data_IF_617298591495
#
_entry.id   IF_617298591495
#
_cell.length_a   1.000
_cell.length_b   1.000
_cell.length_c   1.000
_cell.angle_alpha   90.00
_cell.angle_beta   90.00
_cell.angle_gamma   90.00
#
_symmetry.space_group_name_H-M   'P 1'
#
loop_
_entity.id
_entity.type
_entity.pdbx_description
1 polymer ?
#
# COMPACT_ATOMS: atom_id res chain seq x y z
N UNK A 1 -15.17 4.74 -14.99
CA UNK A 1 -16.05 5.86 -13.91
C UNK A 1 -15.65 5.89 -12.72
N UNK A 2 -15.20 5.23 -11.81
CA UNK A 2 -14.64 5.54 -10.73
C UNK A 2 -13.88 6.97 -10.49
N UNK A 3 -12.93 7.32 -11.72
CA UNK A 3 -12.12 8.67 -11.91
C UNK A 3 -12.91 9.94 -12.14
N UNK A 4 -14.27 9.79 -12.59
CA UNK A 4 -15.69 11.22 -12.52
C UNK A 4 -16.16 11.02 -11.22
N UNK A 5 -16.31 9.89 -10.22
CA UNK A 5 -17.31 9.96 -9.02
C UNK A 5 -16.01 10.39 -8.11
N UNK A 6 -14.83 10.08 -8.16
CA UNK A 6 -13.89 10.84 -7.44
C UNK A 6 -13.93 12.10 -7.43
N UNK A 7 -13.38 12.46 -8.42
CA UNK A 7 -14.14 14.02 -8.70
C UNK A 7 -14.99 14.72 -8.23
N UNK A 8 -15.95 14.63 -8.75
CA UNK A 8 -17.35 15.04 -7.92
C UNK A 8 -17.18 14.90 -6.16
N UNK A 9 -16.42 14.06 -5.74
CA UNK A 9 -16.59 13.88 -4.17
C UNK A 9 -15.47 15.04 -3.77
N UNK A 10 -14.16 15.25 -4.82
CA UNK A 10 -13.28 16.57 -4.62
C UNK A 10 -14.10 17.57 -4.44
N UNK A 11 -14.53 17.68 -5.97
CA UNK A 11 -15.29 19.01 -5.97
C UNK A 11 -16.39 19.23 -4.97
N UNK A 12 -16.99 18.30 -4.31
CA UNK A 12 -18.31 19.07 -3.70
C UNK A 12 -17.20 19.15 -2.01
N UNK A 13 -15.66 18.37 -1.74
CA UNK A 13 -15.05 18.93 -1.01
C UNK A 13 -14.72 20.24 -0.88
N UNK A 14 -14.59 20.53 -2.11
CA UNK A 14 -13.78 22.26 -2.71
C UNK A 14 -14.67 22.90 -2.20
N UNK A 15 -15.82 22.89 -2.79
CA UNK A 15 -17.47 23.69 -2.50
C UNK A 15 -17.31 23.99 -1.13
N UNK A 16 -17.27 23.25 -0.51
CA UNK A 16 -17.50 23.08 1.45
C UNK A 16 -15.98 23.88 2.32
N UNK A 17 -15.31 24.18 1.43
CA UNK A 17 -13.81 24.95 1.56
C UNK A 17 -12.86 23.97 2.74
N UNK A 18 -13.36 22.44 2.85
CA UNK A 18 -12.41 22.15 3.69
C UNK A 18 -11.14 21.79 3.07
N UNK A 19 -10.45 21.78 4.21
CA UNK A 19 -8.48 21.18 4.15
C UNK A 19 -8.15 20.51 3.27
N UNK A 20 -7.07 20.83 2.65
CA UNK A 20 -6.48 19.86 1.47
C UNK A 20 -6.01 18.62 1.85
N UNK A 21 -5.35 18.20 2.91
CA UNK A 21 -5.81 17.10 3.67
C UNK A 21 -6.72 16.19 3.73
N UNK A 22 -8.05 16.98 3.83
CA UNK A 22 -8.79 16.09 3.80
C UNK A 22 -9.47 15.74 2.41
N UNK A 23 -9.27 16.77 1.52
CA UNK A 23 -9.80 16.23 -0.11
C UNK A 23 -8.71 15.02 -0.44
N UNK A 24 -7.38 15.33 -0.15
CA UNK A 24 -6.27 14.20 -0.83
C UNK A 24 -6.76 13.04 0.03
N UNK A 25 -7.32 12.86 1.77
CA UNK A 25 -7.68 11.94 2.03
C UNK A 25 -9.16 10.83 1.86
N UNK A 26 -9.82 12.10 1.45
CA UNK A 26 -10.91 11.24 0.74
C UNK A 26 -11.01 10.82 -0.53
N UNK A 27 -10.03 11.46 -1.79
CA UNK A 27 -9.58 10.91 -2.93
C UNK A 27 -9.37 9.97 -2.59
N UNK A 28 -8.16 9.54 -2.04
CA UNK A 28 -7.46 8.06 -1.41
C UNK A 28 -8.39 7.19 -1.45
N UNK A 29 -9.18 7.73 -0.29
CA UNK A 29 -9.97 6.35 0.23
C UNK A 29 -11.26 6.26 -0.99
N UNK A 30 -11.54 7.18 -1.62
CA UNK A 30 -12.78 6.79 -3.38
C UNK A 30 -11.89 6.00 -4.21
N UNK A 31 -10.31 6.01 -4.11
CA UNK A 31 -10.03 5.82 -5.55
C UNK A 31 -9.40 3.87 -4.95
N UNK A 32 -9.36 3.82 -3.85
CA UNK A 32 -8.89 2.35 -2.89
C UNK A 32 -10.64 1.52 -3.07
N UNK A 33 -11.40 2.23 -3.10
CA UNK A 33 -12.84 1.55 -2.39
C UNK A 33 -13.02 0.64 -3.42
N UNK A 34 -13.11 -0.50 -3.05
CA UNK A 34 -13.25 -1.56 -3.82
C UNK A 34 -12.53 -2.35 -4.24
N UNK A 35 -11.51 -2.13 -4.00
CA UNK A 35 -10.18 -3.32 -3.35
C UNK A 35 -9.37 -3.69 -2.09
N UNK A 36 -10.19 -4.64 -2.28
CA UNK A 36 -9.77 -5.80 -0.64
C UNK A 36 -8.19 -6.14 -0.73
N UNK A 37 -7.52 -5.75 0.53
CA UNK A 37 -6.51 -6.40 0.19
C UNK A 37 -6.33 -8.07 0.19
N UNK A 38 -5.27 -8.44 -0.34
CA UNK A 38 -5.32 -10.04 -0.33
C UNK A 38 -4.84 -10.36 1.61
N UNK A 39 -5.98 -11.59 2.04
CA UNK A 39 -6.00 -12.29 3.06
C UNK A 39 -4.57 -12.96 3.47
N UNK A 40 -3.63 -12.41 3.36
CA UNK A 40 -2.25 -12.47 3.81
C UNK A 40 -1.55 -11.30 4.52
N UNK A 41 -0.58 -11.39 5.39
CA UNK A 41 0.27 -10.84 6.37
C UNK A 41 0.92 -10.07 5.77
N UNK A 42 2.03 -10.22 4.78
CA UNK A 42 2.49 -9.33 4.03
C UNK A 42 1.51 -8.18 3.28
N UNK A 43 0.73 -8.99 2.48
CA UNK A 43 -0.06 -7.90 2.01
C UNK A 43 -1.07 -6.51 2.88
N UNK A 44 -1.64 -7.34 3.69
CA UNK A 44 -2.17 -6.50 4.84
C UNK A 44 -1.40 -4.95 5.48
N UNK A 45 0.24 -5.93 5.93
CA UNK A 45 1.27 -4.56 6.17
C UNK A 45 1.61 -3.20 5.27
N UNK A 46 1.41 -4.09 3.81
CA UNK A 46 1.85 -3.19 2.94
C UNK A 46 0.15 -1.81 2.81
N UNK A 47 -1.28 -2.72 2.69
CA UNK A 47 -1.90 -2.31 2.90
C UNK A 47 -2.35 -1.00 4.01
N UNK A 48 -1.94 -1.58 5.33
CA UNK A 48 -1.30 -1.07 6.68
C UNK A 48 -0.86 0.74 6.07
N UNK A 49 0.28 0.34 5.60
CA UNK A 49 1.57 0.82 4.84
C UNK A 49 1.30 2.49 4.22
N UNK A 50 0.28 1.73 3.31
CA UNK A 50 -0.39 2.92 2.44
C UNK A 50 -1.65 3.74 2.71
N UNK A 51 -2.51 2.78 3.64
CA UNK A 51 -3.91 3.59 4.09
C UNK A 51 -3.50 4.48 5.35
N UNK A 52 -2.38 4.05 5.90
CA UNK A 52 -2.22 4.73 7.92
C UNK A 52 -3.58 4.04 8.24
N UNK A 53 -4.08 5.62 9.22
CA UNK A 53 -5.16 6.08 9.64
C UNK A 53 -6.45 5.00 8.90
N UNK A 54 -6.50 5.71 7.85
CA UNK A 54 -7.76 5.57 6.51
C UNK A 54 -8.15 3.64 6.85
N UNK A 55 -6.99 3.05 7.15
CA UNK A 55 -7.13 1.53 6.61
C UNK A 55 -8.20 1.08 7.43
N UNK A 56 -8.63 1.30 8.49
CA UNK A 56 -9.86 0.27 9.42
C UNK A 56 -11.26 1.21 8.77
N UNK A 57 -11.23 2.59 8.26
CA UNK A 57 -12.36 3.20 8.07
C UNK A 57 -12.71 1.76 6.50
N UNK A 58 -11.37 1.63 5.54
CA UNK A 58 -11.49 1.31 4.39
C UNK A 58 -12.39 -0.52 4.26
N UNK A 59 -11.20 -0.78 5.42
CA UNK A 59 -12.28 -2.14 5.72
C UNK A 59 -13.65 -2.52 6.44
N UNK A 60 -14.14 -1.76 7.44
CA UNK A 60 -15.16 -1.15 7.52
C UNK A 60 -16.12 -1.09 6.45
N UNK A 61 -16.28 -0.09 5.65
CA UNK A 61 -16.86 0.55 3.98
C UNK A 61 -17.02 -1.03 3.27
N UNK A 62 -15.91 -1.44 3.31
CA UNK A 62 -15.99 -2.99 2.33
C UNK A 62 -17.38 -4.13 2.85
N UNK A 63 -16.88 -3.94 4.24
CA UNK A 63 -18.27 -5.21 5.06
C UNK A 63 -19.55 -4.25 5.16
N UNK A 64 -19.50 -3.13 4.91
CA UNK A 64 -21.11 -2.33 4.94
C UNK A 64 -21.44 -2.55 3.44
N UNK A 65 -20.79 -2.76 1.95
CA UNK A 65 -20.63 -2.78 1.06
C UNK A 65 -21.51 -4.15 0.86
N UNK A 66 -20.62 -5.11 1.19
CA UNK A 66 -20.70 -6.45 0.87
C UNK A 66 -22.23 -7.14 1.44
N UNK A 67 -21.98 -6.71 3.11
CA UNK A 67 -23.86 -6.75 3.34
C UNK A 67 -24.56 -6.47 2.81
N UNK A 68 -24.73 -5.39 1.55
CA UNK A 68 -26.23 -4.92 1.03
C UNK A 68 -25.61 -4.89 -0.15
N UNK A 69 -25.56 -5.96 -0.94
CA UNK A 69 -24.58 -6.42 -2.03
C UNK A 69 -24.65 -5.11 -3.18
N UNK A 70 -24.02 -4.41 -2.35
CA UNK A 70 -23.77 -2.85 -3.26
C UNK A 70 -22.22 -3.43 -4.33
N UNK A 71 -23.01 -3.69 -6.02
CA UNK A 71 -21.85 -3.84 -6.84
C UNK A 71 -20.69 -2.29 -6.69
N UNK A 72 -19.87 -2.66 -6.04
CA UNK A 72 -18.77 -0.96 -6.82
C UNK A 72 -18.30 -1.60 -7.98
N UNK A 73 -17.56 -0.28 -8.60
CA UNK A 73 -17.40 -0.42 -9.71
C UNK A 73 -16.57 -1.19 -10.67
N UNK A 74 -15.61 -1.91 -9.66
CA UNK A 74 -14.67 -2.68 -10.14
C UNK A 74 -14.72 -4.10 -10.79
N UNK A 75 -15.96 -4.14 -10.65
CA UNK A 75 -16.23 -5.88 -11.15
C UNK A 75 -15.69 -6.58 -10.35
N UNK A 76 -15.10 -6.87 -9.31
CA UNK A 76 -14.78 -7.15 -8.60
C UNK A 76 -15.93 -7.79 -7.42
N UNK A 77 -16.25 -8.83 -7.32
CA UNK A 77 -17.46 -9.17 -6.49
C UNK A 77 -16.39 -9.90 -5.10
N UNK A 78 -16.69 -8.88 -4.20
CA UNK A 78 -16.05 -9.28 -2.54
C UNK A 78 -16.61 -9.75 -2.23
N UNK A 79 -16.16 -11.17 -1.63
CA UNK A 79 -16.91 -12.20 -0.85
C UNK A 79 -16.76 -11.86 0.79
N UNK A 80 -17.95 -12.51 1.24
CA UNK A 80 -18.38 -12.36 2.73
C UNK A 80 -17.13 -12.96 3.35
N UNK A 81 -16.52 -14.05 2.83
CA UNK A 81 -15.74 -15.08 3.46
C UNK A 81 -14.41 -14.37 3.43
N UNK A 82 -13.93 -13.79 2.21
CA UNK A 82 -12.76 -12.48 1.75
C UNK A 82 -12.52 -12.00 2.97
N UNK A 83 -13.68 -11.03 3.64
CA UNK A 83 -13.70 -9.36 4.53
C UNK A 83 -13.28 -10.35 5.91
N UNK A 84 -14.23 -11.73 6.13
CA UNK A 84 -13.77 -12.38 7.21
C UNK A 84 -12.20 -12.99 7.54
N UNK A 85 -11.93 -12.99 6.22
CA UNK A 85 -10.28 -14.01 6.25
C UNK A 85 -9.44 -12.76 6.69
N UNK A 86 -9.52 -11.65 5.74
CA UNK A 86 -9.09 -10.59 5.85
C UNK A 86 -8.87 -9.64 7.45
N UNK A 87 -10.00 -9.72 7.93
CA UNK A 87 -10.46 -9.05 9.25
C UNK A 87 -9.85 -10.02 10.24
N UNK A 88 -9.77 -11.04 10.04
CA UNK A 88 -9.01 -11.85 11.24
C UNK A 88 -7.22 -11.94 11.09
N UNK A 89 -6.63 -11.73 9.94
CA UNK A 89 -5.52 -11.82 9.54
C UNK A 89 -5.23 -10.20 9.88
N UNK A 90 -5.82 -8.89 9.77
CA UNK A 90 -5.69 -7.43 10.28
C UNK A 90 -5.55 -8.12 11.97
N UNK A 91 -6.45 -8.97 12.74
CA UNK A 91 -6.13 -8.02 13.87
C UNK A 91 -4.86 -8.82 14.71
N UNK A 92 -3.99 -9.70 13.34
CA UNK A 92 -3.00 -10.71 14.09
C UNK A 92 -1.33 -9.89 13.70
N UNK A 93 -1.56 -8.66 12.90
CA UNK A 93 -0.65 -7.87 12.47
C UNK A 93 -0.37 -6.45 13.51
N UNK A 94 0.93 -5.98 13.13
CA UNK A 94 0.95 -4.53 14.23
C UNK A 94 0.62 -3.91 12.81
N UNK A 95 0.35 -2.46 13.67
CA UNK A 95 -0.40 -1.85 12.44
C UNK A 95 0.15 -0.08 13.39
N UNK A 96 1.22 0.42 12.44
CA UNK A 96 1.74 1.59 12.99
C UNK A 96 1.02 2.32 12.15
N UNK A 97 0.28 3.42 13.29
CA UNK A 97 0.42 4.38 12.54
C UNK A 97 0.42 5.60 11.70
N UNK A 98 2.10 5.73 11.72
CA UNK A 98 2.36 6.23 10.54
C UNK A 98 3.13 5.29 9.77
N UNK A 99 3.61 5.87 8.47
CA UNK A 99 4.38 5.12 8.05
C UNK A 99 6.01 4.54 8.26
N UNK A 100 6.29 3.36 7.95
CA UNK A 100 7.50 3.26 8.17
C UNK A 100 8.51 3.54 7.53
N UNK A 101 9.44 4.76 7.60
CA UNK A 101 10.84 4.80 6.75
C UNK A 101 11.21 4.14 6.21
N UNK A 102 12.03 3.73 4.76
CA UNK A 102 12.70 2.67 4.38
C UNK A 102 14.05 2.87 5.20
N UNK A 103 14.55 1.73 5.91
CA UNK A 103 15.55 1.27 6.68
C UNK A 103 17.02 1.42 6.07
N UNK A 104 17.31 1.91 4.79
CA UNK A 104 18.15 1.66 3.59
C UNK A 104 18.19 2.69 3.38
N UNK A 105 19.15 3.57 2.76
CA UNK A 105 18.89 5.01 1.89
C UNK A 105 20.17 4.35 0.62
N UNK A 106 20.30 5.35 -0.35
CA UNK A 106 21.01 5.61 -1.37
C UNK A 106 22.15 4.93 -1.47
N UNK A 107 22.57 5.29 -0.38
CA UNK A 107 24.42 5.38 0.17
C UNK A 107 24.79 3.89 0.56
N UNK A 108 23.61 3.26 1.61
CA UNK A 108 23.78 2.53 1.25
C UNK A 108 23.52 1.10 0.88
N UNK A 109 22.95 1.06 -0.31
CA UNK A 109 22.66 0.35 -1.56
C UNK A 109 23.76 0.45 -2.52
N UNK A 110 24.00 1.91 -2.75
CA UNK A 110 25.23 1.91 -3.41
C UNK A 110 26.46 1.17 -3.34
N UNK A 111 27.11 0.94 -1.93
CA UNK A 111 28.20 0.72 -1.10
C UNK A 111 28.42 -0.89 -1.27
N UNK A 112 26.86 -1.43 -1.24
CA UNK A 112 26.79 -3.26 -1.40
C UNK A 112 26.59 -3.55 -2.87
N UNK A 113 26.22 -2.64 -3.79
CA UNK A 113 25.66 -3.07 -4.89
C UNK A 113 26.63 -2.56 -6.07
N UNK A 114 27.10 -1.52 -5.85
CA UNK A 114 28.12 -1.11 -7.47
C UNK A 114 27.21 -0.42 -7.85
N UNK A 115 25.71 0.03 -7.39
CA UNK A 115 24.72 0.54 -8.53
C UNK A 115 25.42 2.17 -8.62
N UNK A 116 24.88 2.57 -9.69
CA UNK A 116 25.31 4.62 -9.67
C UNK A 116 24.03 5.13 -9.03
N UNK A 117 24.05 6.01 -8.75
CA UNK A 117 22.63 7.55 -8.78
C UNK A 117 21.89 7.02 -9.98
N UNK A 118 20.53 7.38 -9.90
CA UNK A 118 19.95 7.18 -10.95
C UNK A 118 18.93 6.47 -10.85
N UNK A 119 17.69 6.08 -11.94
CA UNK A 119 16.22 5.37 -11.58
C UNK A 119 16.57 4.22 -10.91
N UNK A 120 17.66 3.06 -11.64
CA UNK A 120 17.57 1.65 -10.85
C UNK A 120 17.79 2.07 -9.63
N UNK A 121 18.33 2.95 -9.03
CA UNK A 121 18.54 3.16 -7.55
C UNK A 121 17.66 3.17 -6.97
N UNK A 122 17.08 4.01 -7.33
CA UNK A 122 15.58 5.13 -6.89
C UNK A 122 14.33 3.72 -6.59
N UNK A 123 14.62 3.06 -7.70
CA UNK A 123 13.40 1.88 -7.83
C UNK A 123 14.25 0.52 -6.80
N UNK A 124 15.18 0.45 -6.82
CA UNK A 124 15.85 -0.70 -6.13
C UNK A 124 15.77 -0.14 -4.49
N UNK A 125 15.80 0.41 -4.04
CA UNK A 125 15.09 1.53 -3.47
C UNK A 125 13.80 0.92 -2.40
N UNK A 126 12.98 1.65 -3.41
CA UNK A 126 11.52 1.39 -3.29
C UNK A 126 10.98 -0.06 -3.40
N UNK A 127 11.80 -1.16 -4.05
CA UNK A 127 11.37 -2.22 -3.54
C UNK A 127 11.88 -2.96 -2.48
N UNK A 128 13.25 -2.74 -1.63
CA UNK A 128 13.76 -2.93 -0.53
C UNK A 128 12.89 -2.33 0.59
N UNK A 129 12.10 -0.88 0.52
CA UNK A 129 11.37 -0.86 1.27
C UNK A 129 9.83 -1.64 1.21
N UNK A 130 9.61 -2.08 -0.03
CA UNK A 130 8.28 -3.18 0.05
C UNK A 130 8.68 -4.28 0.30
N UNK A 131 10.11 -5.19 0.28
CA UNK A 131 10.25 -6.00 1.16
C UNK A 131 9.89 -5.69 2.69
N UNK A 132 10.65 -4.80 3.18
CA UNK A 132 10.62 -4.81 4.68
C UNK A 132 9.15 -4.50 5.40
N UNK A 133 8.40 -3.82 4.83
CA UNK A 133 6.92 -3.46 5.04
C UNK A 133 6.06 -5.16 5.28
N UNK A 134 6.36 -5.86 3.94
CA UNK A 134 6.04 -7.05 4.04
C UNK A 134 6.30 -8.01 4.55
N UNK A 135 7.82 -8.07 5.09
CA UNK A 135 8.48 -9.28 5.94
C UNK A 135 8.67 -8.65 7.15
N UNK A 136 8.08 -7.43 7.39
CA UNK A 136 8.55 -6.64 9.00
C UNK A 136 9.72 -7.13 9.49
N UNK A 137 10.85 -5.98 8.58
CA UNK A 137 12.20 -6.34 8.80
C UNK A 137 12.43 -4.75 9.79
N UNK A 138 13.28 -5.32 10.55
CA UNK A 138 13.92 -4.06 11.76
C UNK A 138 15.06 -3.69 11.68
N UNK A 139 16.06 -4.79 11.21
CA UNK A 139 17.16 -4.54 11.05
C UNK A 139 17.93 -4.47 9.46
N UNK A 140 19.29 -3.81 9.51
CA UNK A 140 19.92 -3.89 8.58
C UNK A 140 20.64 -5.00 8.39
N UNK A 141 20.86 -6.04 9.22
CA UNK A 141 21.23 -7.37 8.41
C UNK A 141 19.97 -8.07 7.89
N UNK A 142 19.05 -8.31 8.12
CA UNK A 142 17.80 -8.66 7.52
C UNK A 142 17.71 -7.99 6.37
N UNK A 143 17.84 -7.11 5.95
CA UNK A 143 17.99 -5.91 4.79
C UNK A 143 19.00 -6.59 4.12
N UNK A 144 20.12 -6.50 4.23
CA UNK A 144 21.17 -7.33 3.55
C UNK A 144 21.18 -9.02 2.82
N UNK A 145 20.27 -9.54 3.93
CA UNK A 145 20.05 -10.56 3.53
C UNK A 145 18.91 -10.62 2.33
N UNK A 146 17.72 -9.52 2.64
CA UNK A 146 16.57 -9.40 1.42
C UNK A 146 17.46 -9.35 0.40
N UNK A 147 18.78 -8.04 0.31
CA UNK A 147 19.37 -7.61 -0.91
C UNK A 147 20.15 -8.46 -1.57
N UNK A 148 20.59 -9.59 -0.96
CA UNK A 148 21.25 -10.51 -1.51
C UNK A 148 20.11 -11.48 -2.45
N UNK A 149 19.01 -11.51 -2.16
CA UNK A 149 18.19 -12.68 -2.82
C UNK A 149 17.60 -11.57 -3.69
N UNK A 150 17.12 -10.44 -4.26
CA UNK A 150 16.71 -9.93 -5.11
C UNK A 150 17.73 -9.79 -6.83
N UNK A 151 17.39 -9.66 -7.57
CA UNK A 151 17.97 -9.95 -9.25
C UNK A 151 17.99 -8.73 -9.59
N UNK A 152 18.84 -7.60 -8.85
CA UNK A 152 18.82 -6.67 -8.97
C UNK A 152 19.91 -5.70 -10.41
N UNK A 153 20.26 -6.93 -10.54
CA UNK A 153 21.58 -6.66 -11.84
C UNK A 153 20.64 -6.45 -12.96
N UNK A 154 19.28 -7.34 -13.32
CA UNK A 154 19.01 -7.62 -14.39
C UNK A 154 17.30 -7.22 -14.56
N UNK A 155 16.85 -7.37 -15.74
CA UNK A 155 15.58 -7.06 -15.89
C UNK A 155 14.83 -5.14 -15.80
N UNK A 156 13.59 -5.55 -16.14
CA UNK A 156 13.18 -3.39 -16.28
C UNK A 156 13.00 -3.41 -14.72
N UNK A 157 13.36 -2.19 -14.94
CA UNK A 157 13.47 -1.82 -13.69
C UNK A 157 12.01 -0.97 -13.21
N UNK A 158 11.06 -0.79 -14.38
CA UNK A 158 9.62 -0.35 -14.09
C UNK A 158 8.84 -1.50 -13.54
N UNK A 159 9.14 -2.85 -14.08
CA UNK A 159 8.48 -3.60 -13.29
C UNK A 159 8.96 -4.11 -11.67
N UNK A 160 9.60 -3.64 -11.43
CA UNK A 160 9.82 -3.82 -9.91
C UNK A 160 8.98 -3.32 -8.77
N UNK A 161 8.95 -4.59 -7.97
CA UNK A 161 7.86 -3.83 -6.84
C UNK A 161 8.01 -2.61 -5.78
N UNK A 162 6.97 -1.82 -5.83
CA UNK A 162 7.05 -0.69 -4.72
C UNK A 162 5.63 -0.66 -3.71
N UNK A 163 5.80 0.18 -2.65
CA UNK A 163 5.40 -0.08 -1.73
C UNK A 163 4.20 1.04 -1.92
N UNK A 164 3.07 0.21 -3.09
CA UNK A 164 1.55 0.65 -3.40
C UNK A 164 0.89 -0.15 -3.17
N UNK A 165 -0.27 0.27 -3.26
CA UNK A 165 -1.83 -0.94 -3.13
C UNK A 165 -2.92 0.32 -4.10
N UNK A 166 -3.78 -0.88 -4.47
CA UNK A 166 -3.53 -2.22 -5.02
C UNK A 166 -2.44 -2.28 -5.58
#
# INVERSE_FOLDING_TARGET
>A
MCEHETKDAVAQLQALRTSKELQRSTAMFHEQLGFLPEARKSSLRVFNHVMGSAAEHHLAAHETITEHSVNLHTGLETKREDIVAVKRLWNQIERPIEPQPCLVDGHWIMARTGTVEGMRLGRLKLWLHRIQIEEDLTTLSEMEAALSKLPYEHGDVESWPRPVFP
#
